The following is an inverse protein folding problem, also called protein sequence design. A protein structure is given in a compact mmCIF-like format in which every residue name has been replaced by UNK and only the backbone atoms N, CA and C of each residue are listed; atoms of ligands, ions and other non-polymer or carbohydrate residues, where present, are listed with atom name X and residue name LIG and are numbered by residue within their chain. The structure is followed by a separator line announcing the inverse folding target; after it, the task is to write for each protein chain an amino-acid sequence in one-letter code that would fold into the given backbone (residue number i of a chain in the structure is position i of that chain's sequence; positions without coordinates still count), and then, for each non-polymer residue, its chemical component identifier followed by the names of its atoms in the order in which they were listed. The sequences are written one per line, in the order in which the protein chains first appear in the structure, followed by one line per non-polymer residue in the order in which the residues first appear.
data_IF_055137173871
#
_entry.id   IF_055137173871
#
_cell.length_a   1.000
_cell.length_b   1.000
_cell.length_c   1.000
_cell.angle_alpha   90.00
_cell.angle_beta   90.00
_cell.angle_gamma   90.00
#
_symmetry.space_group_name_H-M   'P 1'
#
loop_
_entity.id
_entity.type
_entity.pdbx_description
1 polymer ?
#
# COMPACT_ATOMS: atom_id res chain seq x y z
N UNK A 1 -4.75 -33.90 29.05
CA UNK A 1 -5.35 -32.33 27.88
C UNK A 1 -4.11 -31.22 27.98
N UNK A 2 -3.36 -31.12 27.10
CA UNK A 2 -2.83 -29.78 26.82
C UNK A 2 -3.46 -28.54 26.37
N UNK A 3 -4.25 -28.06 26.81
CA UNK A 3 -5.02 -26.66 25.81
C UNK A 3 -4.13 -25.43 26.19
N UNK A 4 -3.87 -25.64 25.31
CA UNK A 4 -2.61 -23.97 24.77
C UNK A 4 -3.99 -23.26 24.14
N UNK A 5 -4.60 -22.82 25.20
CA UNK A 5 -5.45 -21.11 24.77
C UNK A 5 -4.42 -19.97 25.14
N UNK A 6 -3.30 -20.27 23.85
CA UNK A 6 -2.60 -18.07 23.78
C UNK A 6 -3.96 -18.36 22.65
N UNK A 7 -4.57 -17.74 22.93
CA UNK A 7 -5.56 -16.94 21.55
C UNK A 7 -4.89 -15.03 22.11
N UNK A 8 -4.33 -14.48 21.52
CA UNK A 8 -3.62 -13.27 21.26
C UNK A 8 -4.62 -12.63 22.38
N UNK A 9 -4.29 -11.77 23.21
CA UNK A 9 -4.48 -9.75 22.97
C UNK A 9 -4.58 -9.48 21.76
N UNK A 10 -5.99 -9.73 21.37
CA UNK A 10 -6.70 -9.00 19.95
C UNK A 10 -6.74 -7.64 21.09
N UNK A 11 -6.07 -6.69 20.68
CA UNK A 11 -6.64 -5.28 21.05
C UNK A 11 -7.64 -5.44 19.98
N UNK A 12 -8.76 -4.98 20.49
CA UNK A 12 -10.20 -5.05 20.05
C UNK A 12 -9.89 -3.95 18.71
N UNK A 13 -9.80 -4.20 17.58
CA UNK A 13 -9.47 -3.36 17.03
C UNK A 13 -11.07 -2.37 16.92
N UNK A 14 -10.33 -1.20 16.96
CA UNK A 14 -11.66 -0.23 16.77
C UNK A 14 -12.89 -0.02 16.31
N UNK A 15 -12.23 -0.92 14.94
CA UNK A 15 -13.05 -1.14 13.98
C UNK A 15 -12.98 -2.36 13.10
N UNK A 16 -14.47 -3.22 12.70
CA UNK A 16 -14.54 -4.68 12.64
C UNK A 16 -14.32 -4.12 10.95
N UNK A 17 -13.17 -4.49 10.19
CA UNK A 17 -12.50 -3.76 8.90
C UNK A 17 -13.62 -5.23 8.05
N UNK A 18 -14.09 -6.21 8.17
CA UNK A 18 -15.20 -7.18 7.56
C UNK A 18 -16.73 -6.67 7.34
N UNK A 19 -16.95 -5.45 8.37
CA UNK A 19 -18.29 -4.83 8.39
C UNK A 19 -18.30 -3.29 7.73
N UNK A 20 -17.29 -3.21 7.36
CA UNK A 20 -17.31 -1.79 7.32
C UNK A 20 -18.01 -1.98 5.58
N UNK A 21 -18.78 -0.96 5.28
CA UNK A 21 -19.53 -0.93 4.10
C UNK A 21 -18.89 0.31 2.38
N UNK A 22 -19.24 -0.01 1.58
CA UNK A 22 -18.25 0.89 0.68
C UNK A 22 -19.01 2.44 0.70
N UNK A 23 -20.58 2.50 1.11
CA UNK A 23 -20.81 3.83 1.64
C UNK A 23 -19.99 4.63 2.56
N UNK A 24 -19.79 3.83 3.97
CA UNK A 24 -19.03 3.99 5.25
C UNK A 24 -17.43 4.64 4.21
N UNK A 25 -17.06 3.91 3.77
CA UNK A 25 -15.79 4.60 2.34
C UNK A 25 -15.81 5.49 1.94
N UNK A 26 -17.36 5.95 1.89
CA UNK A 26 -17.08 7.28 1.05
C UNK A 26 -17.76 8.33 2.05
N UNK A 27 -17.60 8.37 3.43
CA UNK A 27 -18.12 8.98 4.24
C UNK A 27 -17.28 9.83 4.61
N UNK A 28 -17.39 11.48 4.63
CA UNK A 28 -16.17 12.07 4.93
C UNK A 28 -16.02 12.00 6.77
N UNK A 29 -17.07 11.36 7.37
CA UNK A 29 -16.89 11.27 8.84
C UNK A 29 -15.97 10.26 8.99
N UNK A 30 -16.28 9.01 8.10
CA UNK A 30 -15.61 7.46 8.48
C UNK A 30 -14.07 7.69 8.09
N UNK A 31 -13.92 8.22 6.80
CA UNK A 31 -12.56 8.18 5.69
C UNK A 31 -11.34 8.43 6.61
N UNK A 32 -11.01 9.01 7.64
CA UNK A 32 -9.75 9.15 7.86
C UNK A 32 -9.93 8.39 9.18
N UNK A 33 -10.71 7.82 9.86
CA UNK A 33 -10.75 5.88 10.62
C UNK A 33 -10.35 5.13 9.70
N UNK A 34 -11.16 4.73 8.65
CA UNK A 34 -11.31 3.90 7.89
C UNK A 34 -9.59 3.95 7.53
N UNK A 35 -9.77 5.38 6.83
CA UNK A 35 -7.54 4.87 6.54
C UNK A 35 -6.43 4.69 7.26
N UNK A 36 -6.62 4.94 8.73
CA UNK A 36 -5.95 4.48 9.46
C UNK A 36 -6.06 3.25 10.12
N UNK A 37 -7.50 2.37 10.44
CA UNK A 37 -8.12 1.56 11.20
C UNK A 37 -8.20 0.40 9.99
N UNK A 38 -8.51 0.58 8.56
CA UNK A 38 -9.29 -0.28 7.57
C UNK A 38 -9.50 0.02 6.06
N UNK A 39 -7.87 0.54 5.90
CA UNK A 39 -6.95 1.37 4.48
C UNK A 39 -7.54 0.15 3.09
N UNK A 40 -7.05 -1.18 3.73
CA UNK A 40 -7.47 -2.27 2.77
C UNK A 40 -8.91 -2.62 2.05
N UNK A 41 -9.89 -2.31 3.69
CA UNK A 41 -11.46 -2.59 2.80
C UNK A 41 -12.12 -1.56 2.20
N UNK A 42 -11.01 -0.17 2.35
CA UNK A 42 -12.16 1.02 1.28
C UNK A 42 -11.50 0.90 0.47
N UNK A 43 -10.37 0.46 0.16
CA UNK A 43 -9.54 0.39 -0.99
C UNK A 43 -8.51 2.17 -0.68
N UNK A 44 -8.98 2.56 0.30
CA UNK A 44 -7.31 3.53 0.68
C UNK A 44 -6.47 3.05 0.49
N UNK A 45 -5.78 1.57 0.26
CA UNK A 45 -4.85 1.29 -0.70
C UNK A 45 -4.64 1.72 -1.65
N UNK A 46 -5.17 2.98 -1.94
CA UNK A 46 -4.47 3.63 -2.87
C UNK A 46 -3.04 4.22 -2.14
N UNK A 47 -2.34 2.94 -2.82
CA UNK A 47 -0.86 3.66 -2.97
C UNK A 47 -0.80 5.15 -3.13
N UNK A 48 -0.39 6.14 -1.75
CA UNK A 48 -0.17 7.41 -2.04
C UNK A 48 0.47 7.76 -2.69
N UNK A 49 1.86 6.78 -2.71
CA UNK A 49 2.72 6.99 -3.62
C UNK A 49 2.90 6.38 -4.72
N UNK A 50 2.03 5.59 -5.25
CA UNK A 50 2.34 4.94 -6.48
C UNK A 50 1.46 6.46 -7.29
N UNK A 51 2.13 6.84 -7.78
CA UNK A 51 1.68 8.36 -8.82
C UNK A 51 3.32 7.92 -9.20
N UNK A 52 2.69 8.62 -10.98
CA UNK A 52 4.13 9.37 -11.10
C UNK A 52 4.79 10.50 -10.91
N UNK A 53 6.09 10.63 -10.69
CA UNK A 53 6.26 11.87 -10.15
C UNK A 53 6.85 12.84 -11.13
N UNK A 54 7.62 11.86 -12.10
CA UNK A 54 8.54 12.28 -13.24
C UNK A 54 7.32 12.17 -14.70
N UNK A 55 6.98 13.76 -15.26
CA UNK A 55 5.96 13.81 -15.94
C UNK A 55 6.44 12.91 -17.73
N UNK A 56 7.43 12.48 -17.80
CA UNK A 56 7.88 12.06 -18.96
C UNK A 56 7.97 10.60 -18.99
N UNK A 57 7.47 9.84 -17.88
CA UNK A 57 7.47 8.23 -17.62
C UNK A 57 6.41 7.35 -18.71
N UNK A 58 5.93 8.05 -19.03
CA UNK A 58 4.99 7.79 -20.24
C UNK A 58 5.56 7.91 -21.78
N UNK A 59 6.86 9.12 -21.26
CA UNK A 59 7.28 9.36 -23.10
C UNK A 59 8.56 8.00 -23.26
N UNK A 60 8.57 7.25 -22.82
CA UNK A 60 9.73 5.82 -22.91
C UNK A 60 8.93 5.21 -21.76
N UNK A 61 8.05 3.52 -22.56
CA UNK A 61 8.10 2.34 -21.09
C UNK A 61 9.24 1.40 -21.41
N UNK A 62 9.97 2.09 -21.92
CA UNK A 62 11.35 1.32 -22.05
C UNK A 62 12.16 1.62 -21.32
N UNK A 63 12.06 2.78 -20.15
CA UNK A 63 12.75 2.92 -18.81
C UNK A 63 12.74 1.71 -18.20
N UNK A 64 11.50 1.37 -17.65
CA UNK A 64 11.30 0.44 -16.93
C UNK A 64 11.91 -0.87 -16.59
N UNK A 65 12.73 -1.17 -17.61
CA UNK A 65 13.73 -2.07 -18.33
C UNK A 65 15.34 -1.97 -18.51
N UNK A 66 15.27 -0.57 -18.52
CA UNK A 66 16.77 -0.05 -18.42
C UNK A 66 17.91 -0.42 -17.56
N UNK A 67 18.96 -1.12 -17.89
CA UNK A 67 19.68 -1.92 -16.20
C UNK A 67 20.24 0.24 -15.96
N UNK A 68 20.17 0.31 -14.68
CA UNK A 68 20.79 1.78 -14.13
C UNK A 68 19.71 2.32 -14.11
N UNK A 69 18.74 2.30 -14.48
CA UNK A 69 17.02 3.31 -13.97
C UNK A 69 16.09 2.42 -12.85
N UNK A 70 16.95 1.75 -12.62
CA UNK A 70 15.91 1.17 -11.08
C UNK A 70 15.07 1.71 -10.17
N UNK A 71 16.48 2.32 -9.76
CA UNK A 71 16.39 3.40 -8.51
C UNK A 71 15.32 4.75 -9.59
N UNK A 72 15.44 5.51 -10.57
CA UNK A 72 14.51 6.21 -11.08
C UNK A 72 13.34 5.98 -11.28
N UNK A 73 12.69 4.42 -11.68
CA UNK A 73 11.92 4.10 -11.83
C UNK A 73 10.76 3.89 -10.78
N UNK A 74 11.22 3.30 -9.69
CA UNK A 74 11.37 3.04 -8.06
C UNK A 74 10.76 4.29 -7.53
N UNK A 75 11.28 5.53 -7.70
CA UNK A 75 11.02 6.67 -7.43
C UNK A 75 10.23 7.63 -8.13
N UNK A 76 10.08 7.43 -9.25
CA UNK A 76 9.53 8.74 -10.18
C UNK A 76 8.23 7.93 -11.32
N UNK A 77 8.56 6.98 -11.78
CA UNK A 77 7.74 6.08 -12.37
C UNK A 77 6.97 5.16 -11.91
N UNK A 78 6.55 5.10 -10.69
CA UNK A 78 6.14 3.80 -9.68
C UNK A 78 4.93 3.14 -10.83
N UNK A 79 3.64 3.79 -10.97
CA UNK A 79 2.60 3.38 -11.34
C UNK A 79 2.67 3.41 -13.29
N UNK A 80 3.76 3.65 -13.74
CA UNK A 80 3.60 3.50 -15.30
C UNK A 80 4.65 2.39 -15.30
N UNK A 81 5.53 1.74 -14.42
CA UNK A 81 6.07 0.49 -14.46
C UNK A 81 5.44 -0.25 -13.66
N UNK A 82 4.21 -0.09 -13.05
CA UNK A 82 3.47 -0.68 -11.84
C UNK A 82 4.19 -1.95 -10.93
N UNK A 83 5.13 -0.81 -10.32
CA UNK A 83 5.98 -1.25 -9.29
C UNK A 83 5.32 -0.65 -8.15
N UNK A 84 3.89 -0.49 -8.13
CA UNK A 84 2.86 0.02 -6.88
C UNK A 84 2.90 -1.14 -5.79
N UNK A 85 3.11 -2.22 -6.25
CA UNK A 85 2.96 -4.05 -6.01
C UNK A 85 4.43 -4.17 -4.99
N UNK A 86 5.36 -3.65 -5.92
CA UNK A 86 6.38 -4.19 -5.04
C UNK A 86 6.82 -3.13 -3.78
N UNK A 87 6.69 -2.10 -3.50
CA UNK A 87 7.04 -1.54 -2.19
C UNK A 87 6.73 -1.52 -0.76
N UNK A 88 6.12 -2.61 -0.83
CA UNK A 88 5.66 -3.39 0.61
C UNK A 88 6.59 -4.46 0.47
N UNK A 89 7.90 -4.75 -0.29
CA UNK A 89 8.49 -5.87 0.10
C UNK A 89 10.10 -5.54 0.06
N UNK A 90 10.53 -4.40 -0.03
CA UNK A 90 11.96 -3.43 -0.23
C UNK A 90 11.98 -2.61 1.27
N UNK A 91 12.20 -3.34 2.06
CA UNK A 91 12.97 -3.03 3.27
C UNK A 91 14.34 -2.95 2.78
N UNK A 92 15.24 -2.08 3.58
CA UNK A 92 16.49 -2.13 3.41
C UNK A 92 17.01 -2.96 3.02
N UNK A 93 17.78 -3.27 1.84
CA UNK A 93 18.83 -4.18 2.05
C UNK A 93 20.20 -3.79 2.77
N UNK A 94 19.90 -4.71 3.94
CA UNK A 94 20.82 -4.67 5.09
C UNK A 94 22.28 -5.07 3.97
N UNK A 95 22.95 -3.66 3.71
CA UNK A 95 24.65 -4.55 3.78
C UNK A 95 25.27 -4.59 5.15
N UNK A 96 25.25 -6.34 5.28
CA UNK A 96 26.62 -6.45 5.60
C UNK A 96 27.19 -8.25 5.29
#
# INVERSE_FOLDING_TARGET
MRIRFSKQVVLDPRIDCAKVTKQQCRSRLWQPILMEDCPNACGFCTTSDCKDLAPDCHSDPGICSRKGMEDFVEKYCQRTCQLCTKKESEGPKQLE
#
